data_IF_767324774149
#
_entry.id   IF_767324774149
#
_cell.length_a   1.000
_cell.length_b   1.000
_cell.length_c   1.000
_cell.angle_alpha   90.00
_cell.angle_beta   90.00
_cell.angle_gamma   90.00
#
_symmetry.space_group_name_H-M   'P 1'
#
loop_
_entity.id
_entity.type
_entity.pdbx_description
1 polymer ?
#
# COMPACT_ATOMS: atom_id res chain seq x y z
N UNK A 1 22.33 -5.92 -46.51
CA UNK A 1 23.17 -5.30 -44.75
C UNK A 1 21.94 -5.10 -43.78
N UNK A 2 21.51 -5.80 -43.30
CA UNK A 2 20.10 -6.17 -42.62
C UNK A 2 20.89 -5.72 -41.25
N UNK A 3 19.95 -4.74 -40.94
CA UNK A 3 20.10 -3.77 -39.32
C UNK A 3 19.14 -4.81 -38.75
N UNK A 4 19.66 -5.87 -38.04
CA UNK A 4 18.77 -6.27 -36.83
C UNK A 4 17.99 -4.94 -35.76
N UNK A 5 17.10 -4.25 -36.13
CA UNK A 5 16.46 -3.53 -35.12
C UNK A 5 15.82 -4.64 -33.98
N UNK A 6 17.10 -4.76 -33.36
CA UNK A 6 16.76 -5.03 -31.61
C UNK A 6 15.24 -4.04 -31.31
N UNK A 7 14.15 -4.91 -30.77
CA UNK A 7 13.17 -4.39 -29.94
C UNK A 7 13.27 -3.76 -28.61
N UNK A 8 14.44 -2.49 -28.37
CA UNK A 8 14.69 -1.89 -27.46
C UNK A 8 13.30 -1.47 -26.74
N UNK A 9 12.91 -1.62 -25.95
CA UNK A 9 11.85 -1.21 -25.10
C UNK A 9 12.19 0.35 -24.62
N UNK A 10 11.17 1.06 -24.21
CA UNK A 10 11.36 2.15 -24.03
C UNK A 10 11.94 2.32 -22.54
N UNK A 11 12.65 2.77 -22.85
CA UNK A 11 13.92 3.55 -21.05
C UNK A 11 13.17 4.10 -20.18
N UNK A 12 13.26 4.19 -19.08
CA UNK A 12 13.01 5.29 -18.19
C UNK A 12 12.78 6.69 -18.36
N UNK A 13 14.49 7.16 -18.90
CA UNK A 13 14.63 8.75 -19.31
C UNK A 13 13.96 9.11 -20.62
N UNK A 14 13.77 8.17 -21.70
CA UNK A 14 12.88 8.12 -22.78
C UNK A 14 11.03 8.51 -22.06
N UNK A 15 11.05 7.96 -21.27
CA UNK A 15 9.13 7.86 -20.98
C UNK A 15 9.34 9.44 -20.11
N UNK A 16 9.85 9.53 -19.24
CA UNK A 16 10.19 11.00 -18.30
C UNK A 16 10.58 12.42 -19.15
N UNK A 17 11.27 12.12 -20.49
CA UNK A 17 11.55 13.07 -21.63
C UNK A 17 9.68 13.29 -21.85
N UNK A 18 9.47 12.13 -22.50
CA UNK A 18 8.13 12.22 -23.16
C UNK A 18 6.78 12.40 -22.49
N UNK A 19 6.75 12.62 -20.98
CA UNK A 19 6.17 13.28 -20.03
C UNK A 19 6.20 14.05 -19.61
N UNK A 20 7.57 15.10 -19.68
CA UNK A 20 7.86 16.10 -19.49
C UNK A 20 7.32 17.42 -20.16
N UNK A 21 7.45 16.82 -21.56
CA UNK A 21 7.46 17.49 -22.92
C UNK A 21 5.58 17.34 -23.34
N UNK A 22 5.22 16.30 -22.98
CA UNK A 22 3.59 16.26 -22.88
C UNK A 22 3.44 17.72 -21.48
N UNK A 23 3.62 17.51 -20.74
CA UNK A 23 2.78 18.47 -19.86
C UNK A 23 3.44 19.91 -20.10
N UNK A 24 4.84 20.15 -20.28
CA UNK A 24 4.80 21.44 -20.85
C UNK A 24 3.91 21.68 -21.69
N UNK A 25 3.50 20.76 -23.02
CA UNK A 25 2.90 21.08 -24.22
C UNK A 25 1.39 21.11 -23.61
N UNK A 26 1.13 20.66 -22.66
CA UNK A 26 -0.73 20.80 -22.16
C UNK A 26 -0.54 21.99 -20.78
N UNK A 27 0.50 22.65 -20.45
CA UNK A 27 0.55 24.10 -19.35
C UNK A 27 0.69 24.94 -20.74
N UNK A 28 1.10 25.26 -21.51
CA UNK A 28 0.72 26.23 -22.88
C UNK A 28 -0.64 26.52 -23.21
N UNK A 29 -1.26 25.05 -23.63
CA UNK A 29 -2.56 25.00 -23.86
C UNK A 29 -3.55 25.45 -23.25
N UNK A 30 -3.46 25.12 -21.61
CA UNK A 30 -3.71 25.40 -20.74
C UNK A 30 -4.17 26.83 -20.14
N UNK A 31 -2.90 27.32 -20.42
CA UNK A 31 -2.44 29.21 -20.77
C UNK A 31 -3.11 29.90 -21.91
N UNK A 32 -3.57 29.10 -22.87
CA UNK A 32 -4.38 29.68 -24.30
C UNK A 32 -3.02 30.49 -24.67
N UNK A 33 -1.93 29.71 -24.50
CA UNK A 33 -0.43 30.34 -25.62
C UNK A 33 -0.50 29.29 -26.49
N UNK A 34 0.06 29.48 -27.94
CA UNK A 34 0.26 28.95 -28.83
C UNK A 34 1.31 27.76 -29.02
N UNK A 35 1.20 26.47 -29.02
CA UNK A 35 2.94 25.84 -29.39
C UNK A 35 2.78 25.02 -30.39
N UNK A 36 3.99 24.31 -30.87
CA UNK A 36 3.99 23.60 -32.30
C UNK A 36 4.68 22.34 -32.07
N UNK A 37 3.27 21.22 -31.62
CA UNK A 37 3.68 19.75 -31.69
C UNK A 37 5.05 19.27 -32.34
N UNK A 38 5.17 19.97 -33.71
CA UNK A 38 6.45 19.33 -34.51
C UNK A 38 8.01 20.39 -33.80
N UNK A 39 7.77 21.67 -33.46
CA UNK A 39 9.15 21.82 -32.55
C UNK A 39 9.37 20.76 -31.36
N UNK A 40 8.20 20.64 -30.81
CA UNK A 40 8.61 19.55 -29.06
C UNK A 40 9.18 18.13 -29.88
N UNK A 41 8.32 17.54 -30.90
CA UNK A 41 9.13 16.31 -31.32
C UNK A 41 10.42 16.52 -31.70
N UNK A 42 10.94 17.70 -32.69
CA UNK A 42 11.81 17.82 -32.82
C UNK A 42 13.12 18.12 -31.51
N UNK A 43 12.98 18.60 -31.27
CA UNK A 43 13.53 18.70 -29.27
C UNK A 43 13.87 17.53 -29.19
N UNK A 44 12.88 17.06 -28.63
CA UNK A 44 13.02 15.25 -27.90
C UNK A 44 13.81 14.82 -28.86
N UNK A 45 13.94 14.53 -30.30
CA UNK A 45 14.38 13.63 -31.34
C UNK A 45 16.17 14.44 -31.50
N UNK A 46 16.02 15.65 -31.04
CA UNK A 46 17.36 16.01 -30.60
C UNK A 46 17.98 15.52 -29.89
N UNK A 47 17.29 14.88 -28.66
CA UNK A 47 17.70 15.08 -26.93
C UNK A 47 17.28 13.54 -26.95
N UNK A 48 16.99 13.63 -25.91
CA UNK A 48 16.32 12.20 -25.10
C UNK A 48 15.96 10.98 -25.83
N UNK A 49 15.53 11.51 -26.90
CA UNK A 49 14.59 10.08 -28.29
C UNK A 49 15.01 10.30 -29.17
N UNK A 50 16.43 10.39 -29.46
CA UNK A 50 17.41 10.12 -30.13
C UNK A 50 17.25 9.09 -31.40
N UNK A 51 17.24 8.18 -30.64
CA UNK A 51 16.74 6.57 -30.97
C UNK A 51 15.81 6.63 -31.52
N UNK A 52 14.13 7.15 -31.61
CA UNK A 52 13.10 7.14 -31.81
C UNK A 52 13.09 7.90 -33.19
N UNK A 53 11.81 7.28 -33.52
CA UNK A 53 11.46 7.97 -34.74
C UNK A 53 10.21 9.15 -34.57
N UNK A 54 9.79 9.64 -35.41
CA UNK A 54 9.03 10.80 -35.10
C UNK A 54 7.56 10.03 -34.64
N UNK A 55 7.34 9.44 -35.87
CA UNK A 55 5.65 8.20 -35.39
C UNK A 55 5.79 8.11 -34.18
N UNK A 56 6.97 7.49 -34.11
CA UNK A 56 7.03 6.51 -32.33
C UNK A 56 6.97 7.54 -31.33
N UNK A 57 7.55 8.69 -31.52
CA UNK A 57 6.89 9.90 -30.23
C UNK A 57 5.74 10.17 -30.49
N UNK A 58 5.30 10.67 -31.43
CA UNK A 58 3.72 11.15 -31.65
C UNK A 58 2.53 10.04 -31.64
N UNK A 59 2.72 8.39 -31.36
CA UNK A 59 2.16 7.88 -30.72
C UNK A 59 2.80 7.63 -29.06
N UNK A 60 4.15 8.00 -28.84
CA UNK A 60 3.94 7.84 -27.16
C UNK A 60 2.99 9.11 -26.61
N UNK A 61 2.75 9.85 -27.17
CA UNK A 61 2.19 11.25 -26.78
C UNK A 61 0.52 10.76 -26.73
N UNK A 62 0.06 9.55 -27.75
CA UNK A 62 -1.14 9.37 -27.48
C UNK A 62 -1.74 8.66 -26.48
N UNK A 63 -0.52 7.78 -25.96
CA UNK A 63 -0.27 6.95 -25.52
C UNK A 63 -0.26 7.84 -23.71
N UNK A 64 0.10 8.44 -23.70
CA UNK A 64 0.13 9.18 -22.26
C UNK A 64 -1.36 10.01 -22.39
N UNK A 65 -1.88 10.59 -23.71
CA UNK A 65 -3.56 10.75 -23.20
C UNK A 65 -4.28 9.77 -23.25
N UNK A 66 -3.94 8.18 -23.43
CA UNK A 66 -4.55 7.61 -23.31
C UNK A 66 -4.96 7.39 -21.08
N UNK A 67 -3.47 7.61 -21.17
CA UNK A 67 -3.05 7.29 -19.37
C UNK A 67 -4.07 8.62 -18.84
N UNK A 68 -4.34 10.10 -19.51
CA UNK A 68 -4.82 11.12 -18.70
C UNK A 68 -6.17 11.23 -19.01
N UNK A 69 -6.84 10.47 -19.90
CA UNK A 69 -8.26 9.50 -19.70
C UNK A 69 -8.88 8.57 -19.13
N UNK A 70 -7.82 7.23 -18.69
CA UNK A 70 -8.35 6.63 -17.57
C UNK A 70 -8.28 7.14 -16.36
N UNK A 71 -7.55 8.87 -15.63
CA UNK A 71 -7.16 9.53 -15.14
C UNK A 71 -8.43 10.20 -14.85
N UNK A 72 -9.53 10.16 -15.49
CA UNK A 72 -10.41 11.52 -16.05
C UNK A 72 -10.06 12.96 -16.19
N UNK A 73 -8.37 13.02 -16.27
CA UNK A 73 -8.18 14.36 -17.19
C UNK A 73 -7.97 14.68 -18.38
N UNK A 74 -8.35 16.33 -18.23
CA UNK A 74 -8.13 16.51 -19.37
C UNK A 74 -6.78 16.00 -20.20
N UNK A 75 -7.04 15.88 -21.82
CA UNK A 75 -5.43 15.84 -22.36
C UNK A 75 -5.55 16.73 -23.17
N UNK A 76 -3.68 16.91 -23.96
CA UNK A 76 -4.14 17.92 -25.13
C UNK A 76 -4.22 17.27 -26.49
N UNK A 77 -5.53 18.48 -26.81
CA UNK A 77 -6.44 18.52 -27.62
C UNK A 77 -5.44 18.06 -29.24
N UNK A 78 -6.10 16.86 -29.81
CA UNK A 78 -5.48 17.04 -31.04
C UNK A 78 -4.31 15.36 -31.31
N UNK A 79 -4.10 15.30 -29.25
CA UNK A 79 -3.50 13.61 -29.39
C UNK A 79 -4.59 12.75 -28.90
N UNK A 80 -5.19 12.13 -30.03
CA UNK A 80 -6.41 11.35 -29.37
C UNK A 80 -5.58 9.82 -29.03
N UNK A 81 -6.27 9.44 -28.03
CA UNK A 81 -5.95 8.42 -26.89
C UNK A 81 -5.70 7.34 -27.80
N UNK A 82 -4.46 6.36 -27.62
CA UNK A 82 -4.59 5.00 -27.99
C UNK A 82 -5.27 4.06 -27.69
N UNK A 83 -5.77 3.23 -28.56
CA UNK A 83 -7.05 2.13 -27.84
C UNK A 83 -6.35 1.52 -26.98
N UNK A 84 -4.85 0.86 -27.42
CA UNK A 84 -4.15 -0.28 -26.71
C UNK A 84 -3.19 0.50 -26.16
N UNK A 85 -2.57 0.86 -24.93
CA UNK A 85 -1.30 1.02 -24.44
C UNK A 85 -1.06 -0.48 -23.14
N UNK A 86 0.63 -1.06 -23.86
CA UNK A 86 0.42 -1.80 -22.68
C UNK A 86 1.02 -1.55 -21.06
N UNK A 87 0.03 -2.71 -20.35
CA UNK A 87 0.41 -2.07 -18.89
C UNK A 87 0.97 -1.85 -18.34
N UNK A 88 2.29 -2.58 -18.39
CA UNK A 88 3.94 -1.93 -18.14
C UNK A 88 4.13 -0.78 -18.35
N UNK A 89 3.80 -0.08 -19.16
CA UNK A 89 4.25 1.42 -20.00
C UNK A 89 3.00 1.90 -19.21
N UNK A 90 1.59 1.96 -19.06
CA UNK A 90 0.94 3.01 -18.39
C UNK A 90 1.21 2.92 -17.08
N UNK A 91 1.85 1.93 -15.95
CA UNK A 91 2.02 1.68 -14.97
C UNK A 91 3.16 2.70 -14.04
N UNK A 92 4.40 2.91 -15.75
CA UNK A 92 5.35 3.71 -15.45
C UNK A 92 4.88 5.64 -15.93
N UNK A 93 4.56 5.66 -16.88
CA UNK A 93 3.85 6.94 -17.35
C UNK A 93 3.30 7.33 -15.76
N UNK A 94 1.64 6.93 -15.09
CA UNK A 94 1.55 6.80 -13.83
C UNK A 94 2.52 7.19 -13.07
N UNK A 95 3.52 6.36 -13.04
CA UNK A 95 4.61 6.86 -11.65
C UNK A 95 4.62 8.15 -12.17
N UNK A 96 5.81 8.35 -13.45
CA UNK A 96 5.82 9.39 -13.62
C UNK A 96 5.27 11.03 -13.33
N UNK A 97 3.89 10.30 -13.91
CA UNK A 97 2.87 11.95 -13.54
C UNK A 97 2.71 12.13 -11.97
N UNK A 98 2.49 10.91 -10.95
CA UNK A 98 2.59 10.67 -9.84
C UNK A 98 3.87 11.51 -9.17
N UNK A 99 5.00 11.46 -9.76
CA UNK A 99 6.21 12.62 -9.22
C UNK A 99 5.99 13.66 -10.00
N UNK A 100 5.54 14.07 -10.64
CA UNK A 100 5.18 15.18 -11.55
C UNK A 100 3.88 16.29 -10.84
N UNK A 101 3.27 15.46 -9.68
CA UNK A 101 2.45 16.29 -8.78
C UNK A 101 0.59 16.33 -9.91
N UNK A 102 1.05 15.36 -11.08
CA UNK A 102 -0.30 15.84 -12.28
C UNK A 102 -1.30 15.02 -11.38
N UNK A 103 -0.91 13.99 -11.08
CA UNK A 103 -2.18 12.67 -10.32
C UNK A 103 -1.73 12.80 -8.88
N UNK A 104 -3.09 12.69 -8.17
CA UNK A 104 -2.81 12.20 -7.13
C UNK A 104 -2.43 10.63 -6.95
N UNK A 105 -1.25 10.26 -6.44
CA UNK A 105 -0.72 8.55 -6.10
C UNK A 105 -2.09 7.69 -5.21
N UNK A 106 -2.80 6.70 -6.09
CA UNK A 106 -3.37 5.89 -5.14
C UNK A 106 -3.27 5.61 -4.06
N UNK A 107 -2.18 5.80 -3.47
CA UNK A 107 -1.20 5.64 -1.97
C UNK A 107 -1.99 7.17 -1.27
N UNK A 108 -2.18 7.87 -1.54
CA UNK A 108 -2.90 9.15 -0.68
C UNK A 108 -4.60 8.83 -0.74
N UNK A 109 -5.28 8.02 -1.45
CA UNK A 109 -6.58 7.61 -1.37
C UNK A 109 -7.07 7.18 0.17
N UNK A 110 -7.90 7.80 0.89
CA UNK A 110 -8.54 7.17 2.01
C UNK A 110 -9.15 5.78 1.48
N UNK A 111 -8.76 4.97 2.68
CA UNK A 111 -9.48 3.71 2.45
C UNK A 111 -9.72 3.17 3.97
N UNK A 112 -11.08 1.94 4.05
CA UNK A 112 -11.11 1.88 5.27
C UNK A 112 -10.64 0.75 4.99
N UNK A 113 -10.07 -0.15 4.51
CA UNK A 113 -9.28 -1.04 4.86
C UNK A 113 -8.32 -1.09 5.18
N UNK A 114 -8.02 -1.01 6.67
CA UNK A 114 -6.60 -1.56 7.52
C UNK A 114 -5.95 -1.39 7.22
N UNK A 115 -5.36 -3.15 6.02
CA UNK A 115 -4.00 -2.98 5.74
C UNK A 115 -3.68 -2.41 4.65
N UNK A 116 -4.50 -2.00 3.52
CA UNK A 116 -4.19 -1.26 2.53
C UNK A 116 -4.11 0.28 3.04
N UNK A 117 -4.83 0.97 4.33
CA UNK A 117 -3.98 1.90 4.70
C UNK A 117 -2.90 1.81 5.60
N UNK A 118 -2.23 1.17 6.17
CA UNK A 118 -0.76 0.51 6.74
C UNK A 118 0.33 0.59 5.53
N UNK A 119 -0.41 -0.24 4.40
CA UNK A 119 0.77 -0.63 3.51
C UNK A 119 1.20 0.99 2.67
N UNK A 120 -0.04 2.13 2.23
CA UNK A 120 0.17 3.08 1.93
C UNK A 120 0.72 3.76 2.65
N UNK A 121 0.79 4.21 4.53
CA UNK A 121 1.10 4.66 5.15
C UNK A 121 2.42 4.69 5.31
N UNK A 122 3.35 3.27 5.36
CA UNK A 122 4.34 2.98 5.31
C UNK A 122 4.97 3.40 4.13
N UNK A 123 4.66 3.24 2.86
CA UNK A 123 5.05 3.69 1.91
C UNK A 123 5.53 5.69 1.98
N UNK A 124 4.55 6.08 2.24
CA UNK A 124 4.48 7.46 2.43
C UNK A 124 5.56 8.22 3.66
N UNK A 125 5.54 7.16 4.50
CA UNK A 125 6.43 7.47 5.69
C UNK A 125 8.15 7.46 5.14
N UNK A 126 8.52 6.29 4.20
CA UNK A 126 9.92 6.66 3.60
C UNK A 126 10.39 7.92 2.95
N UNK A 127 9.44 8.59 2.86
CA UNK A 127 9.45 10.00 2.14
C UNK A 127 9.45 11.05 3.24
N UNK A 128 9.70 12.44 3.17
CA UNK A 128 9.53 13.68 3.78
C UNK A 128 7.99 14.43 3.34
N UNK A 129 7.47 14.61 4.72
CA UNK A 129 5.94 14.93 4.54
C UNK A 129 6.31 16.76 4.81
N UNK A 130 6.91 17.25 3.96
CA UNK A 130 6.90 18.82 3.85
C UNK A 130 6.07 19.81 4.54
N UNK A 131 4.51 19.62 4.94
CA UNK A 131 3.35 19.90 4.72
C UNK A 131 2.37 19.43 6.11
N UNK A 132 1.83 19.99 7.35
CA UNK A 132 1.05 19.40 7.34
C UNK A 132 0.18 18.61 6.99
N UNK A 133 -1.05 17.81 6.90
CA UNK A 133 -1.42 17.45 6.04
C UNK A 133 -3.04 17.59 6.66
N UNK A 134 -4.19 18.35 6.08
CA UNK A 134 -5.31 18.88 6.30
C UNK A 134 -6.14 17.95 6.62
N UNK A 135 -5.85 16.46 6.21
CA UNK A 135 -6.80 15.44 6.89
C UNK A 135 -8.61 15.32 6.06
N UNK A 136 -9.19 14.61 6.96
CA UNK A 136 -10.64 14.28 6.61
C UNK A 136 -11.75 14.96 8.17
N UNK A 137 -11.97 16.58 7.53
CA UNK A 137 -12.63 17.19 8.53
C UNK A 137 -14.21 16.24 9.20
N UNK A 138 -14.75 15.35 8.11
CA UNK A 138 -16.15 14.54 8.60
C UNK A 138 -15.74 13.18 7.56
N UNK A 139 -15.35 12.20 8.22
CA UNK A 139 -14.72 10.79 7.26
C UNK A 139 -15.76 9.91 7.29
N UNK A 140 -15.98 9.30 5.85
CA UNK A 140 -17.11 8.36 5.68
C UNK A 140 -17.66 7.47 6.58
N UNK A 141 -18.59 7.26 7.19
CA UNK A 141 -18.92 5.69 7.53
C UNK A 141 -18.98 4.54 6.48
N UNK A 142 -18.63 3.26 6.87
CA UNK A 142 -18.46 2.47 6.30
C UNK A 142 -19.11 1.06 7.43
N UNK A 143 -20.31 0.48 6.85
CA UNK A 143 -20.96 -0.58 7.47
C UNK A 143 -20.18 -1.82 6.65
N UNK A 144 -19.67 -2.72 7.49
CA UNK A 144 -19.08 -4.16 7.83
C UNK A 144 -19.57 -4.99 7.99
N UNK A 145 -19.68 -6.44 7.12
CA UNK A 145 -20.45 -7.74 7.86
C UNK A 145 -19.21 -8.32 8.30
N UNK A 146 -19.08 -8.54 9.55
CA UNK A 146 -17.42 -9.53 10.28
C UNK A 146 -18.11 -11.16 10.50
N UNK A 147 -17.46 -11.76 10.16
CA UNK A 147 -17.78 -13.64 10.99
C UNK A 147 -17.12 -13.53 12.08
N UNK A 148 -17.66 -13.81 13.63
CA UNK A 148 -17.13 -14.54 15.08
C UNK A 148 -17.20 -15.43 15.31
N UNK A 149 -16.61 -15.84 16.13
CA UNK A 149 -16.78 -17.02 16.78
C UNK A 149 -17.52 -17.24 18.28
N UNK A 150 -18.49 -17.80 18.60
CA UNK A 150 -18.94 -17.85 20.13
C UNK A 150 -17.41 -18.17 20.83
N UNK A 151 -17.26 -17.72 22.22
CA UNK A 151 -16.82 -18.01 23.13
C UNK A 151 -16.51 -18.05 24.35
N UNK A 152 -16.33 -19.36 24.99
CA UNK A 152 -16.28 -19.88 26.42
C UNK A 152 -15.35 -19.36 27.43
N UNK A 153 -16.61 -18.17 27.98
CA UNK A 153 -16.12 -17.23 28.90
C UNK A 153 -15.24 -17.39 30.19
N UNK A 154 -15.45 -19.26 30.29
CA UNK A 154 -14.90 -20.13 31.66
C UNK A 154 -13.19 -20.03 31.22
N UNK A 155 -13.12 -20.43 30.05
CA UNK A 155 -11.62 -20.60 29.52
C UNK A 155 -10.93 -19.31 29.29
N UNK A 156 -11.38 -17.85 29.35
CA UNK A 156 -10.88 -16.72 29.54
C UNK A 156 -10.35 -16.57 30.64
N UNK A 157 -11.48 -16.61 31.88
CA UNK A 157 -11.69 -16.15 32.90
C UNK A 157 -10.85 -17.44 33.95
N UNK A 158 -10.72 -18.90 33.67
CA UNK A 158 -9.69 -19.22 33.56
C UNK A 158 -8.49 -19.46 33.50
N UNK A 159 -7.84 -18.73 32.37
CA UNK A 159 -6.79 -18.33 31.99
C UNK A 159 -5.80 -17.08 32.96
N UNK A 160 -6.91 -15.83 32.65
CA UNK A 160 -6.66 -14.51 33.41
C UNK A 160 -6.47 -14.96 34.89
N UNK A 161 -7.02 -16.21 35.28
CA UNK A 161 -6.83 -16.24 36.83
C UNK A 161 -5.48 -16.99 37.09
N UNK A 162 -4.92 -17.79 36.22
CA UNK A 162 -3.94 -18.64 36.28
C UNK A 162 -2.41 -17.88 35.99
N UNK A 163 -2.23 -16.12 35.27
CA UNK A 163 -1.41 -15.51 34.48
C UNK A 163 -1.68 -14.71 35.95
N UNK A 164 -2.73 -14.57 36.91
CA UNK A 164 -2.05 -13.84 37.92
C UNK A 164 -1.51 -12.18 37.77
N UNK A 165 -2.06 -11.65 36.87
CA UNK A 165 -1.62 -10.42 36.05
C UNK A 165 -0.34 -10.14 35.46
N UNK A 166 0.41 -11.30 35.29
CA UNK A 166 1.58 -11.26 34.49
C UNK A 166 1.48 -11.85 32.78
N UNK A 167 1.77 -11.39 31.97
CA UNK A 167 1.86 -11.89 31.13
C UNK A 167 2.96 -13.34 30.94
N UNK A 168 2.35 -14.42 29.85
CA UNK A 168 2.68 -15.03 30.03
C UNK A 168 3.75 -16.10 28.59
N UNK A 169 3.32 -14.16 27.62
CA UNK A 169 4.95 -14.32 27.25
C UNK A 169 5.87 -13.90 27.52
N UNK A 170 6.15 -12.59 28.18
CA UNK A 170 7.22 -11.71 28.12
C UNK A 170 7.49 -11.87 29.79
N UNK A 171 6.65 -12.37 30.44
CA UNK A 171 6.74 -12.09 32.12
C UNK A 171 6.31 -11.30 33.10
N UNK A 172 6.16 -9.76 32.17
CA UNK A 172 6.00 -8.69 33.22
C UNK A 172 4.54 -8.74 33.28
N UNK A 173 4.44 -7.57 34.39
CA UNK A 173 3.10 -7.71 35.01
C UNK A 173 2.38 -6.80 33.68
N UNK A 174 1.07 -6.89 34.12
CA UNK A 174 -0.51 -6.50 33.18
C UNK A 174 0.06 -4.74 33.12
N UNK A 175 0.36 -4.28 31.88
CA UNK A 175 0.38 -2.68 31.29
C UNK A 175 -0.50 -1.52 32.20
N UNK A 176 -1.60 -2.20 32.58
CA UNK A 176 -2.80 -1.27 33.62
C UNK A 176 -3.15 -1.75 34.27
N UNK A 177 -4.17 -1.74 34.86
CA UNK A 177 -5.88 -2.51 35.66
C UNK A 177 -6.87 -1.87 35.11
N UNK A 178 -8.00 -1.98 34.84
CA UNK A 178 -9.45 -2.26 34.45
C UNK A 178 -10.15 -0.78 35.39
N UNK A 179 -11.18 -0.19 35.27
CA UNK A 179 -11.76 -0.09 36.22
C UNK A 179 -11.88 -0.70 37.00
N UNK A 180 -12.66 -1.78 37.09
CA UNK A 180 -12.77 -2.82 38.39
C UNK A 180 -11.44 -3.23 39.57
N UNK A 181 -10.10 -2.62 38.76
CA UNK A 181 -8.95 -2.92 39.63
C UNK A 181 -8.47 -4.22 38.96
N UNK A 182 -9.00 -5.32 38.11
CA UNK A 182 -8.03 -6.44 37.33
C UNK A 182 -7.33 -6.01 36.61
N UNK A 183 -6.23 -6.89 36.45
CA UNK A 183 -4.84 -6.57 35.36
C UNK A 183 -5.29 -6.76 34.38
N UNK A 184 -5.18 -6.15 33.29
CA UNK A 184 -5.49 -6.62 31.80
C UNK A 184 -4.34 -7.38 30.90
N UNK A 185 -4.64 -8.08 30.90
CA UNK A 185 -3.95 -8.81 29.76
C UNK A 185 -5.27 -9.56 28.65
N UNK A 186 -4.89 -10.18 27.50
CA UNK A 186 -5.51 -10.57 26.89
C UNK A 186 -5.33 -11.88 26.34
N UNK A 187 -6.97 -13.00 26.23
CA UNK A 187 -6.82 -14.26 25.91
C UNK A 187 -6.75 -14.50 24.39
N UNK A 188 -5.44 -15.04 24.31
CA UNK A 188 -4.87 -15.29 23.02
C UNK A 188 -4.75 -16.93 23.00
N UNK A 189 -5.24 -16.98 21.86
CA UNK A 189 -5.26 -18.55 21.13
C UNK A 189 -3.95 -19.14 20.61
N UNK A 190 -3.36 -19.59 20.48
CA UNK A 190 -1.64 -19.98 19.76
C UNK A 190 -2.53 -20.42 18.35
N UNK A 191 -3.26 -21.71 18.71
CA UNK A 191 -3.91 -21.69 16.94
C UNK A 191 -4.77 -21.04 16.96
N UNK A 192 -4.61 -20.02 16.09
CA UNK A 192 -5.67 -18.84 15.62
C UNK A 192 -7.27 -19.76 15.18
N UNK A 193 -8.44 -19.47 16.12
CA UNK A 193 -9.34 -19.91 15.55
C UNK A 193 -9.93 -20.13 14.05
N UNK A 194 -9.61 -19.11 13.37
CA UNK A 194 -9.72 -18.95 12.01
C UNK A 194 -8.74 -20.05 11.11
N UNK A 195 -8.19 -20.51 12.18
CA UNK A 195 -6.73 -21.73 11.63
C UNK A 195 -7.52 -23.06 12.00
N UNK A 196 -9.06 -23.10 12.08
CA UNK A 196 -9.22 -24.50 13.45
C UNK A 196 -8.44 -24.71 14.46
N UNK A 197 -7.80 -23.89 15.62
CA UNK A 197 -7.99 -24.02 16.55
C UNK A 197 -9.01 -24.01 17.73
N UNK A 198 -8.00 -24.78 18.60
CA UNK A 198 -9.81 -24.58 19.99
C UNK A 198 -9.43 -23.86 20.19
N UNK A 199 -11.06 -23.48 21.22
CA UNK A 199 -11.41 -22.93 22.12
C UNK A 199 -11.10 -23.18 23.83
N UNK A 200 -9.78 -23.93 23.90
CA UNK A 200 -9.52 -24.77 25.30
C UNK A 200 -8.32 -23.94 25.69
N UNK A 201 -8.20 -24.64 27.32
CA UNK A 201 -7.39 -23.94 28.00
C UNK A 201 -6.06 -24.89 27.16
N UNK A 202 -5.86 -25.32 26.69
CA UNK A 202 -4.36 -25.98 26.15
C UNK A 202 -3.91 -25.39 24.45
N UNK A 203 -5.24 -24.68 24.38
CA UNK A 203 -4.62 -23.56 23.62
C UNK A 203 -4.64 -22.13 23.84
N UNK A 204 -4.72 -21.67 24.67
CA UNK A 204 -4.99 -20.20 25.27
C UNK A 204 -3.98 -19.60 26.51
N UNK A 205 -3.66 -18.61 26.31
CA UNK A 205 -2.73 -17.96 26.99
C UNK A 205 -2.83 -16.27 27.08
N UNK A 206 -3.11 -16.11 28.60
CA UNK A 206 -2.77 -14.31 28.82
C UNK A 206 -1.44 -13.60 28.41
N UNK A 207 -1.89 -12.75 27.61
CA UNK A 207 -0.98 -12.04 26.98
C UNK A 207 -0.79 -10.34 27.04
N UNK A 208 -0.16 -9.76 27.55
CA UNK A 208 -0.14 -8.09 27.20
C UNK A 208 -0.38 -7.66 25.79
N UNK A 209 -0.90 -6.81 25.73
CA UNK A 209 -1.24 -5.77 24.05
C UNK A 209 0.17 -6.26 22.88
N UNK A 210 1.14 -5.97 23.54
CA UNK A 210 2.43 -5.88 22.96
C UNK A 210 2.91 -7.42 22.50
N UNK A 211 2.82 -8.61 23.55
CA UNK A 211 3.18 -9.80 23.25
C UNK A 211 2.19 -10.63 22.39
N UNK A 212 1.08 -9.65 22.56
CA UNK A 212 -0.11 -10.35 21.84
C UNK A 212 -0.06 -9.71 20.10
N UNK A 213 0.10 -8.60 19.98
CA UNK A 213 0.25 -8.02 18.64
C UNK A 213 1.90 -8.68 18.04
N UNK A 214 2.57 -9.09 19.05
CA UNK A 214 3.94 -10.03 18.49
C UNK A 214 3.62 -11.92 17.74
N UNK A 215 2.45 -11.91 18.55
CA UNK A 215 2.13 -13.73 18.17
C UNK A 215 1.39 -13.10 16.68
N UNK A 216 0.74 -11.92 16.42
CA UNK A 216 -0.22 -11.55 14.70
C UNK A 216 1.03 -11.21 13.48
N UNK A 217 1.78 -9.87 14.21
CA UNK A 217 2.42 -9.45 13.21
C UNK A 217 3.93 -8.96 12.93
N UNK A 218 4.68 -9.89 14.12
CA UNK A 218 5.97 -9.50 14.31
C UNK A 218 6.66 -10.48 13.31
N UNK A 219 7.98 -10.12 12.96
CA UNK A 219 8.81 -10.58 11.87
C UNK A 219 8.98 -12.28 12.71
N UNK A 220 9.18 -12.28 13.54
CA UNK A 220 10.19 -13.43 15.07
C UNK A 220 8.23 -14.39 15.59
N UNK A 221 7.66 -14.06 14.63
CA UNK A 221 6.39 -14.55 15.49
C UNK A 221 6.40 -16.12 15.90
N UNK A 222 6.97 -16.63 14.99
CA UNK A 222 7.20 -18.33 15.06
C UNK A 222 7.88 -18.62 15.98
N UNK A 223 8.67 -17.91 15.96
CA UNK A 223 10.08 -18.09 17.14
C UNK A 223 9.32 -17.72 18.70
N UNK A 224 8.63 -16.79 18.30
CA UNK A 224 7.81 -16.56 19.84
C UNK A 224 6.67 -17.20 19.99
N UNK A 225 6.27 -17.61 19.07
CA UNK A 225 4.69 -18.71 20.06
C UNK A 225 5.27 -19.80 19.94
N UNK A 226 6.85 -20.67 19.35
CA UNK A 226 7.41 -22.03 19.83
C UNK A 226 7.96 -21.52 21.91
N UNK A 227 8.26 -20.46 21.38
CA UNK A 227 8.61 -20.28 23.25
C UNK A 227 7.63 -20.50 24.07
N UNK A 228 6.50 -20.29 23.41
CA UNK A 228 5.01 -20.30 24.47
C UNK A 228 4.72 -21.90 24.48
N UNK A 229 4.84 -22.60 23.55
CA UNK A 229 4.72 -23.71 23.77
C UNK A 229 5.97 -24.88 25.00
N UNK A 230 6.95 -23.44 24.48
CA UNK A 230 8.18 -24.94 25.98
C UNK A 230 7.96 -24.11 27.06
N UNK A 231 7.20 -22.94 27.60
CA UNK A 231 7.46 -22.10 29.14
C UNK A 231 5.60 -22.70 28.91
N UNK A 232 5.19 -22.96 28.65
CA UNK A 232 3.48 -23.18 29.90
C UNK A 232 2.70 -24.22 29.22
N UNK A 233 3.42 -24.99 30.60
CA UNK A 233 3.10 -26.47 30.35
C UNK A 233 1.70 -27.42 29.81
N UNK A 234 0.82 -26.37 30.12
CA UNK A 234 -0.62 -26.30 29.42
C UNK A 234 -0.70 -26.51 28.49
N UNK A 235 -0.07 -26.05 27.14
CA UNK A 235 -0.12 -25.96 25.71
C UNK A 235 0.21 -27.10 25.23
N UNK A 236 -1.09 -27.06 24.56
CA UNK A 236 -0.20 -28.66 23.53
C UNK A 236 -0.47 -28.06 22.12
N UNK A 237 0.14 -28.52 21.12
CA UNK A 237 0.35 -28.50 19.66
C UNK A 237 -0.94 -29.02 19.22
N UNK A 238 -1.44 -28.01 18.20
CA UNK A 238 -2.47 -28.23 17.62
C UNK A 238 -2.68 -28.89 15.84
#
# INVERSE_FOLDING_TARGET
MDTQKGNIGWTDEELEASVDAYLKMLKLENAGQPFKKSAEHALLLAGALSARSKASVDYRMRNISAVFETLNQKSITGYTAAHNVGSRIVSRIRRILAERGIVESEDNAPTFDEETLERRAAKLQSKPIKTEPEGIAVPQQVSTTSTSYVRDPVVRAWIRQQAEGKCEGCGLDAPFKLDNGEPFLEVHHVKHLAQKGSDRITNAVALCPNCHQRCHRSSDRDVFTKGLYSKIIRLIPE
#
